data_IF_708120565719
#
_entry.id   IF_708120565719
#
_cell.length_a   1.000
_cell.length_b   1.000
_cell.length_c   1.000
_cell.angle_alpha   90.00
_cell.angle_beta   90.00
_cell.angle_gamma   90.00
#
_symmetry.space_group_name_H-M   'P 1'
#
loop_
_entity.id
_entity.type
_entity.pdbx_description
1 polymer ?
#
# COMPACT_ATOMS: atom_id res chain seq x y z
N UNK A 1 39.03 1.28 13.76
CA UNK A 1 38.45 0.11 13.07
C UNK A 1 36.90 1.24 12.09
N UNK A 2 36.84 1.32 11.40
CA UNK A 2 35.92 1.60 10.68
C UNK A 2 34.79 1.01 10.33
N UNK A 3 33.46 1.33 11.26
CA UNK A 3 32.30 0.05 10.82
C UNK A 3 31.98 0.99 9.39
N UNK A 4 31.72 -0.07 8.48
CA UNK A 4 30.63 -0.08 7.65
C UNK A 4 29.61 0.24 8.17
N UNK A 5 28.98 1.74 7.86
CA UNK A 5 27.22 1.42 8.02
C UNK A 5 26.49 0.88 6.95
N UNK A 6 25.97 -0.09 6.77
CA UNK A 6 25.16 -0.60 5.65
C UNK A 6 24.30 0.64 5.27
N UNK A 7 24.32 0.72 4.50
CA UNK A 7 23.75 1.56 4.43
C UNK A 7 22.38 2.06 4.40
N UNK A 8 21.81 2.89 5.29
CA UNK A 8 20.40 2.35 5.73
C UNK A 8 19.43 2.42 3.99
N UNK A 9 18.72 1.01 3.88
CA UNK A 9 17.63 1.07 2.99
C UNK A 9 16.63 1.89 3.58
N UNK A 10 16.79 2.87 2.84
CA UNK A 10 15.17 3.45 3.36
C UNK A 10 13.89 3.10 2.87
N UNK A 11 13.18 2.06 3.63
CA UNK A 11 12.08 1.40 2.60
C UNK A 11 11.02 2.60 2.58
N UNK A 12 10.66 2.45 1.36
CA UNK A 12 10.41 3.56 0.38
C UNK A 12 8.75 3.66 1.14
N UNK A 13 8.34 2.76 2.25
CA UNK A 13 6.87 2.63 2.95
C UNK A 13 7.42 2.79 4.31
N UNK A 14 6.50 2.70 5.58
CA UNK A 14 6.52 2.29 6.90
C UNK A 14 5.01 1.99 7.15
N UNK A 15 4.73 1.05 8.50
CA UNK A 15 3.99 1.03 9.12
C UNK A 15 2.78 2.22 8.88
N UNK A 16 1.49 1.98 9.04
CA UNK A 16 0.86 3.57 8.90
C UNK A 16 0.66 4.42 7.79
N UNK A 17 1.74 4.05 7.05
CA UNK A 17 1.56 4.94 5.85
C UNK A 17 0.55 4.80 5.26
N UNK A 18 0.19 5.97 4.59
CA UNK A 18 -0.98 6.03 3.67
C UNK A 18 -0.83 6.32 2.36
N UNK A 19 -1.46 5.20 1.68
CA UNK A 19 -0.85 4.38 0.38
C UNK A 19 -2.31 4.48 -0.74
N UNK A 20 -1.66 4.67 -2.08
CA UNK A 20 -2.62 4.36 -3.00
C UNK A 20 -2.45 3.16 -3.73
N UNK A 21 -2.95 2.27 -4.14
CA UNK A 21 -2.93 1.10 -4.33
C UNK A 21 -3.74 0.92 -6.17
N UNK A 22 -3.52 0.29 -7.18
CA UNK A 22 -4.17 0.08 -8.16
C UNK A 22 -5.05 -1.57 -8.04
N UNK A 23 -6.23 -1.87 -7.71
CA UNK A 23 -6.45 -2.84 -7.36
C UNK A 23 -7.69 -3.22 -8.12
N UNK A 24 -8.43 -4.67 -7.96
CA UNK A 24 -10.27 -4.41 -7.68
C UNK A 24 -10.52 -4.32 -6.72
N UNK A 25 -11.49 -3.41 -6.49
CA UNK A 25 -12.53 -3.36 -5.28
C UNK A 25 -13.69 -2.65 -5.31
N UNK A 26 -14.69 -2.70 -4.27
CA UNK A 26 -15.82 -2.63 -4.35
C UNK A 26 -16.17 -1.21 -4.58
N UNK A 27 -16.97 -0.21 -5.17
CA UNK A 27 -17.16 0.84 -5.60
C UNK A 27 -18.11 1.81 -4.61
N UNK A 28 -18.79 3.07 -4.30
CA UNK A 28 -19.64 3.44 -3.53
C UNK A 28 -21.27 2.86 -2.77
N UNK A 29 -21.22 2.01 -4.56
CA UNK A 29 -22.34 1.27 -4.90
C UNK A 29 -22.35 -0.44 -4.81
N UNK A 30 -21.43 -0.45 -4.48
CA UNK A 30 -21.32 -1.95 -3.74
C UNK A 30 -21.15 -2.37 -5.08
N UNK A 31 -20.29 -2.09 -6.53
CA UNK A 31 -20.12 -2.62 -7.58
C UNK A 31 -18.57 -2.71 -7.50
N UNK A 32 -18.17 -4.07 -8.05
CA UNK A 32 -16.55 -4.60 -8.27
C UNK A 32 -15.95 -3.71 -10.02
N UNK A 33 -15.12 -2.75 -9.27
CA UNK A 33 -14.30 -1.99 -10.13
C UNK A 33 -13.09 -1.82 -10.19
N UNK A 34 -12.08 -1.66 -11.07
CA UNK A 34 -10.45 -1.78 -11.03
C UNK A 34 -10.21 -0.21 -11.07
N UNK A 35 -9.44 -0.03 -10.14
CA UNK A 35 -8.72 1.38 -9.83
C UNK A 35 -7.85 1.67 -8.55
N UNK A 36 -7.43 3.14 -8.64
CA UNK A 36 -7.14 3.49 -7.31
C UNK A 36 -7.32 3.51 -6.31
N UNK A 37 -7.45 2.74 -5.22
CA UNK A 37 -7.74 2.81 -3.91
C UNK A 37 -6.91 3.04 -2.81
N UNK A 38 -7.78 4.15 -1.91
CA UNK A 38 -6.97 4.48 -0.67
C UNK A 38 -6.55 3.05 0.37
N UNK A 39 -5.09 2.76 0.91
CA UNK A 39 -5.23 1.58 1.89
C UNK A 39 -4.24 2.68 2.95
N UNK A 40 -3.83 2.00 3.89
CA UNK A 40 -3.09 2.00 4.93
C UNK A 40 -1.92 0.64 4.82
N UNK A 41 -0.70 0.99 5.21
CA UNK A 41 0.52 0.11 5.21
C UNK A 41 0.72 -0.44 6.25
N UNK A 42 -0.23 -1.72 6.75
CA UNK A 42 -0.36 -2.78 7.78
C UNK A 42 0.98 -3.33 8.17
N UNK A 43 1.85 -4.24 7.21
CA UNK A 43 3.27 -4.62 7.21
C UNK A 43 4.08 -3.77 6.31
N UNK A 44 5.41 -3.99 6.70
CA UNK A 44 6.45 -4.25 5.85
C UNK A 44 7.60 -4.92 5.98
N UNK A 45 7.59 -5.80 4.99
CA UNK A 45 8.87 -6.84 4.70
C UNK A 45 10.33 -6.59 4.48
N UNK A 46 10.77 -6.91 3.81
CA UNK A 46 12.49 -6.62 2.94
C UNK A 46 11.82 -6.37 1.50
N UNK A 47 10.92 -7.17 0.78
CA UNK A 47 10.67 -6.74 -0.32
C UNK A 47 9.21 -6.57 -0.88
N UNK A 48 8.41 -6.61 0.42
CA UNK A 48 6.59 -6.84 0.37
C UNK A 48 5.83 -5.95 1.62
N UNK A 49 5.40 -5.25 0.69
CA UNK A 49 4.32 -4.48 1.44
C UNK A 49 3.03 -4.69 1.56
N UNK A 50 2.12 -5.13 2.62
CA UNK A 50 0.83 -5.27 2.83
C UNK A 50 -0.13 -4.43 3.46
N UNK A 51 -1.01 -3.85 2.76
CA UNK A 51 -1.68 -2.61 2.53
C UNK A 51 -3.23 -2.95 3.28
N UNK A 52 -3.53 -2.61 3.82
CA UNK A 52 -5.15 -2.66 4.31
C UNK A 52 -6.09 -2.37 4.35
N UNK A 53 -7.65 -2.37 3.32
CA UNK A 53 -8.31 -1.68 3.19
C UNK A 53 -9.70 -1.61 4.04
N UNK A 54 -10.31 -0.67 3.69
CA UNK A 54 -11.65 -0.24 4.05
C UNK A 54 -13.09 -1.19 3.49
N UNK A 55 -12.69 -1.41 2.41
CA UNK A 55 -13.54 -1.58 1.47
C UNK A 55 -13.27 -3.41 0.85
N UNK A 56 -13.85 -3.92 0.51
CA UNK A 56 -13.91 -5.29 -0.12
C UNK A 56 -13.12 -4.96 -1.62
N UNK A 57 -11.95 -6.11 -1.72
CA UNK A 57 -10.62 -5.80 -2.29
C UNK A 57 -10.73 -7.68 -2.96
N UNK A 58 -9.95 -7.45 -4.15
CA UNK A 58 -10.06 -8.78 -4.59
C UNK A 58 -9.34 -9.16 -5.36
N UNK A 59 -8.76 -10.72 -5.27
CA UNK A 59 -7.64 -11.43 -6.15
C UNK A 59 -7.93 -10.85 -7.67
N UNK A 60 -6.76 -11.26 -8.62
CA UNK A 60 -6.99 -11.04 -10.15
C UNK A 60 -7.85 -12.55 -10.84
N UNK A 61 -8.14 -13.35 -10.01
CA UNK A 61 -8.70 -14.64 -10.68
C UNK A 61 -10.41 -14.36 -9.71
N UNK A 62 -10.50 -13.19 -9.25
CA UNK A 62 -11.84 -12.54 -9.11
C UNK A 62 -12.16 -13.03 -7.25
N UNK A 63 -11.62 -13.58 -6.65
CA UNK A 63 -11.86 -13.99 -5.25
C UNK A 63 -11.47 -12.63 -4.70
N UNK A 64 -12.69 -12.53 -3.68
CA UNK A 64 -12.41 -11.72 -2.80
C UNK A 64 -11.72 -11.95 -1.44
N UNK A 65 -10.89 -11.10 -0.99
CA UNK A 65 -10.31 -11.12 0.17
C UNK A 65 -10.59 -10.70 1.62
N UNK A 66 -10.90 -11.56 2.06
CA UNK A 66 -11.71 -11.67 3.55
C UNK A 66 -11.36 -10.85 4.64
N UNK A 67 -9.45 -10.65 4.67
CA UNK A 67 -8.83 -9.87 5.52
C UNK A 67 -8.48 -8.01 5.03
N UNK A 68 -9.04 -8.02 3.90
CA UNK A 68 -9.26 -6.91 3.00
C UNK A 68 -7.23 -6.67 2.77
N UNK A 69 -6.68 -7.07 2.88
CA UNK A 69 -5.11 -7.48 2.90
C UNK A 69 -4.55 -7.84 1.25
N UNK A 70 -4.01 -7.01 0.42
CA UNK A 70 -3.52 -7.08 -0.60
C UNK A 70 -2.02 -7.09 -0.30
N UNK A 71 -0.76 -7.67 -0.78
CA UNK A 71 0.84 -7.96 -0.71
C UNK A 71 1.10 -7.32 -1.90
N UNK A 72 1.90 -6.22 -2.09
CA UNK A 72 2.74 -5.64 -3.01
C UNK A 72 4.06 -5.90 -2.99
N UNK A 73 5.18 -5.96 -3.85
CA UNK A 73 6.59 -5.85 -3.95
C UNK A 73 6.56 -4.14 -3.72
N UNK A 74 7.42 -4.38 -2.89
CA UNK A 74 7.80 -2.75 -2.61
C UNK A 74 8.18 -1.66 -4.09
N UNK A 75 8.40 -2.75 -4.84
CA UNK A 75 8.69 -1.38 -6.13
C UNK A 75 7.85 -1.63 -7.17
N UNK A 76 6.48 -2.30 -6.80
CA UNK A 76 5.16 -2.25 -7.84
C UNK A 76 5.05 -0.82 -7.68
N UNK A 77 4.66 -0.92 -9.41
CA UNK A 77 4.09 0.11 -10.25
C UNK A 77 2.49 0.48 -9.91
N UNK A 78 1.91 -0.27 -9.32
CA UNK A 78 0.61 -0.76 -8.49
C UNK A 78 0.49 -0.20 -7.19
N UNK A 79 1.16 0.39 -6.43
CA UNK A 79 1.29 1.29 -5.37
C UNK A 79 2.35 2.03 -5.45
N UNK A 80 1.83 3.52 -4.66
CA UNK A 80 2.55 4.43 -4.74
C UNK A 80 1.92 5.31 -3.40
N UNK A 81 2.56 6.01 -2.66
CA UNK A 81 2.54 6.88 -0.99
C UNK A 81 1.89 7.87 -1.73
N UNK A 82 0.63 8.25 -0.97
CA UNK A 82 0.26 9.10 -0.61
C UNK A 82 1.37 10.56 -0.42
N UNK A 83 1.72 11.43 -1.16
CA UNK A 83 2.38 12.59 -0.57
C UNK A 83 2.06 13.52 0.61
N UNK A 84 2.09 13.28 1.76
CA UNK A 84 1.88 14.17 2.74
C UNK A 84 1.50 15.94 2.16
N UNK A 85 0.57 16.23 1.61
CA UNK A 85 0.71 17.84 1.43
C UNK A 85 1.62 18.32 3.23
N UNK A 86 2.55 19.27 2.56
CA UNK A 86 3.04 19.77 3.61
C UNK A 86 2.18 20.93 3.95
N UNK A 87 1.71 20.74 5.14
CA UNK A 87 0.80 21.58 6.06
C UNK A 87 2.06 22.61 5.76
N UNK A 88 2.08 23.70 5.24
CA UNK A 88 2.60 24.83 5.39
C UNK A 88 2.33 25.62 6.48
N UNK A 89 2.93 25.16 8.03
CA UNK A 89 3.14 26.08 8.82
C UNK A 89 3.36 27.95 8.67
N UNK A 90 2.90 28.33 8.15
CA UNK A 90 2.84 30.07 8.48
C UNK A 90 3.04 30.27 10.16
#
# INVERSE_FOLDING_TARGET
MAFMRSPDKVHEYDVADRVEVFCDHDDKEDERTRGWLRGVVAQVDNKMVAVQFRVNVYLTDGWMVPDRILWFPSNSKDIRPLKRSSQQKD
#
